data_IF_816635312044
#
_entry.id   IF_816635312044
#
_cell.length_a   1.000
_cell.length_b   1.000
_cell.length_c   1.000
_cell.angle_alpha   90.00
_cell.angle_beta   90.00
_cell.angle_gamma   90.00
#
_symmetry.space_group_name_H-M   'P 1'
#
loop_
_entity.id
_entity.type
_entity.pdbx_description
1 polymer ?
#
# COMPACT_ATOMS: atom_id res chain seq x y z
N UNK A 1 -15.52 -3.64 25.07
CA UNK A 1 -14.52 -3.33 23.75
C UNK A 1 -15.38 -2.58 22.94
N UNK A 2 -14.83 -2.05 22.56
CA UNK A 2 -15.07 -0.70 21.63
C UNK A 2 -15.16 -1.23 20.10
N UNK A 3 -16.48 -1.34 19.19
CA UNK A 3 -16.54 -1.21 17.58
C UNK A 3 -16.77 -0.37 16.99
N UNK A 4 -15.49 -0.38 16.34
CA UNK A 4 -14.93 0.42 14.47
C UNK A 4 -15.19 -0.67 13.75
N UNK A 5 -16.23 0.71 13.24
CA UNK A 5 -16.00 -0.17 11.46
C UNK A 5 -15.05 0.32 10.69
N UNK A 6 -14.73 -0.44 9.73
CA UNK A 6 -13.72 -0.63 9.00
C UNK A 6 -13.88 -0.89 7.85
N UNK A 7 -13.58 -0.46 6.32
CA UNK A 7 -14.02 -1.00 5.06
C UNK A 7 -12.57 -1.40 4.40
N UNK A 8 -11.41 -1.41 4.88
CA UNK A 8 -10.11 -1.94 4.24
C UNK A 8 -10.00 -2.74 4.01
N UNK A 9 -10.21 -3.84 4.81
CA UNK A 9 -10.66 -5.48 4.11
C UNK A 9 -11.53 -5.47 3.10
N UNK A 10 -12.40 -4.71 3.14
CA UNK A 10 -13.50 -4.92 1.40
C UNK A 10 -12.58 -4.12 0.75
N UNK A 11 -12.24 -3.03 0.67
CA UNK A 11 -11.29 -2.55 -0.64
C UNK A 11 -10.00 -3.28 -1.08
N UNK A 12 -9.42 -3.72 0.46
CA UNK A 12 -8.03 -4.66 -0.22
C UNK A 12 -8.64 -5.98 -1.27
N UNK A 13 -9.57 -6.43 -0.49
CA UNK A 13 -10.07 -8.11 -1.15
C UNK A 13 -10.50 -7.21 -3.19
N UNK A 14 -11.18 -6.46 -2.61
CA UNK A 14 -11.58 -5.91 -4.36
C UNK A 14 -10.37 -5.56 -5.16
N UNK A 15 -9.19 -4.99 -4.60
CA UNK A 15 -7.60 -4.74 -5.16
C UNK A 15 -7.59 -5.45 -5.84
N UNK A 16 -7.70 -6.27 -4.72
CA UNK A 16 -6.52 -7.90 -5.40
C UNK A 16 -7.58 -8.74 -6.47
N UNK A 17 -8.75 -8.44 -6.28
CA UNK A 17 -9.45 -9.64 -7.10
C UNK A 17 -9.31 -8.68 -8.79
N UNK A 18 -9.20 -7.15 -8.99
CA UNK A 18 -9.29 -6.26 -9.99
C UNK A 18 -7.93 -6.74 -10.23
N UNK A 19 -6.85 -6.70 -9.60
CA UNK A 19 -5.37 -6.70 -9.71
C UNK A 19 -5.20 -8.05 -10.74
N UNK A 20 -6.01 -8.98 -10.11
CA UNK A 20 -5.96 -10.68 -10.81
C UNK A 20 -6.94 -10.66 -12.07
N UNK A 21 -7.77 -9.89 -11.99
CA UNK A 21 -8.53 -10.02 -13.67
C UNK A 21 -7.92 -9.16 -14.42
N UNK A 22 -7.40 -8.40 -13.96
CA UNK A 22 -6.34 -7.77 -15.47
C UNK A 22 -5.55 -8.14 -15.67
N UNK A 23 -4.87 -9.03 -14.80
CA UNK A 23 -3.62 -9.84 -15.52
C UNK A 23 -4.01 -11.34 -16.52
N UNK A 24 -4.95 -11.74 -15.99
CA UNK A 24 -5.28 -12.75 -16.54
C UNK A 24 -6.39 -11.99 -17.85
N UNK A 25 -7.08 -11.15 -17.88
CA UNK A 25 -8.00 -10.62 -19.26
C UNK A 25 -6.91 -10.03 -19.90
N UNK A 26 -7.15 -10.25 -21.34
CA UNK A 26 -6.72 -9.34 -22.27
C UNK A 26 -7.95 -8.08 -22.88
N UNK A 27 -8.57 -7.49 -22.07
CA UNK A 27 -9.53 -6.41 -22.46
C UNK A 27 -9.00 -4.83 -22.51
N UNK A 28 -9.03 -4.05 -23.53
CA UNK A 28 -8.46 -2.58 -23.12
C UNK A 28 -9.62 -2.07 -22.14
N UNK A 29 -11.05 -1.85 -22.98
CA UNK A 29 -12.22 -1.89 -22.43
C UNK A 29 -12.21 -1.79 -20.73
N UNK A 30 -11.80 -2.77 -19.99
CA UNK A 30 -11.57 -3.38 -18.98
C UNK A 30 -10.82 -1.98 -18.07
N UNK A 31 -9.51 -2.15 -18.68
CA UNK A 31 -8.14 -1.13 -18.29
C UNK A 31 -8.70 -0.60 -18.00
N UNK A 32 -9.26 0.63 -19.23
CA UNK A 32 -9.71 1.74 -19.13
C UNK A 32 -11.09 2.28 -18.16
N UNK A 33 -12.01 1.32 -18.03
CA UNK A 33 -13.37 1.47 -17.19
C UNK A 33 -12.60 1.34 -15.40
N UNK A 34 -11.62 0.94 -15.21
CA UNK A 34 -10.69 0.76 -13.82
C UNK A 34 -10.01 2.40 -14.17
N UNK A 35 -9.71 2.65 -15.00
CA UNK A 35 -8.64 4.25 -14.89
C UNK A 35 -10.07 4.91 -14.67
N UNK A 36 -10.98 5.22 -15.68
CA UNK A 36 -11.86 5.96 -15.56
C UNK A 36 -12.48 6.03 -14.40
N UNK A 37 -12.94 4.74 -13.06
CA UNK A 37 -12.97 4.70 -12.12
C UNK A 37 -12.46 5.34 -10.98
N UNK A 38 -11.22 4.39 -10.93
CA UNK A 38 -10.26 5.65 -10.07
C UNK A 38 -9.96 7.05 -10.00
N UNK A 39 -10.29 7.41 -11.31
CA UNK A 39 -9.82 8.85 -11.40
C UNK A 39 -10.88 9.56 -10.85
N UNK A 40 -12.47 9.15 -11.24
CA UNK A 40 -13.71 9.79 -10.54
C UNK A 40 -13.86 9.82 -8.89
N UNK A 41 -12.73 8.78 -8.37
CA UNK A 41 -12.47 8.51 -7.03
C UNK A 41 -11.77 9.56 -6.30
N UNK A 42 -10.83 9.35 -7.11
CA UNK A 42 -9.67 10.28 -7.05
C UNK A 42 -10.08 12.00 -6.76
N UNK A 43 -11.08 12.39 -7.62
CA UNK A 43 -11.57 13.28 -7.97
C UNK A 43 -12.59 13.96 -6.88
N UNK A 44 -13.21 12.61 -6.41
CA UNK A 44 -14.10 12.64 -5.23
C UNK A 44 -13.03 13.22 -3.89
N UNK A 45 -12.42 12.35 -3.66
CA UNK A 45 -11.46 12.79 -2.56
C UNK A 45 -10.99 13.77 -2.23
N UNK A 46 -10.99 14.57 -3.76
CA UNK A 46 -9.90 15.89 -4.20
C UNK A 46 -8.63 15.66 -4.10
N UNK A 47 -7.65 14.56 -3.97
CA UNK A 47 -6.17 14.35 -4.13
C UNK A 47 -5.73 14.53 -5.30
N UNK A 48 -5.79 15.72 -5.64
CA UNK A 48 -5.08 15.95 -7.32
C UNK A 48 -3.21 15.81 -7.81
N UNK A 49 -3.15 15.60 -6.55
CA UNK A 49 -1.64 14.93 -6.77
C UNK A 49 -1.74 13.49 -6.91
N UNK A 50 -2.40 12.73 -6.49
CA UNK A 50 -2.79 10.79 -6.66
C UNK A 50 -3.40 11.33 -8.56
N UNK A 51 -4.25 11.84 -8.47
CA UNK A 51 -4.52 11.61 -10.36
C UNK A 51 -3.21 12.16 -11.24
N UNK A 52 -2.21 13.15 -10.91
CA UNK A 52 -0.99 13.75 -11.01
C UNK A 52 0.13 11.96 -11.29
N UNK A 53 0.07 11.81 -10.37
CA UNK A 53 1.04 10.80 -10.05
C UNK A 53 0.59 9.59 -10.94
N UNK A 54 -0.58 8.68 -10.93
CA UNK A 54 -1.54 7.85 -11.56
C UNK A 54 -1.36 8.05 -12.74
N UNK A 55 -0.72 9.19 -13.56
CA UNK A 55 -1.22 9.34 -14.86
C UNK A 55 0.67 9.54 -15.26
N UNK A 56 1.34 10.13 -14.25
CA UNK A 56 2.88 10.12 -14.65
C UNK A 56 3.73 8.75 -14.49
N UNK A 57 3.13 8.32 -13.39
CA UNK A 57 4.01 7.04 -12.79
C UNK A 57 4.33 5.77 -14.03
N UNK A 58 3.00 5.41 -14.75
CA UNK A 58 2.98 4.30 -15.54
C UNK A 58 3.56 4.63 -16.97
N UNK A 59 3.91 6.14 -17.40
CA UNK A 59 3.71 6.99 -18.91
C UNK A 59 5.03 6.36 -19.09
N UNK A 60 6.50 5.96 -18.48
CA UNK A 60 7.13 5.33 -18.22
C UNK A 60 7.43 3.97 -19.06
N UNK A 61 6.78 2.98 -18.13
CA UNK A 61 6.81 1.34 -18.13
C UNK A 61 5.49 1.41 -19.17
N UNK A 62 5.05 2.22 -19.18
CA UNK A 62 3.46 1.76 -20.62
C UNK A 62 3.80 1.98 -21.80
N UNK A 63 4.42 3.67 -22.12
CA UNK A 63 5.87 3.56 -23.77
C UNK A 63 6.87 2.20 -23.88
N UNK A 64 7.83 2.05 -22.68
CA UNK A 64 8.43 0.94 -22.57
C UNK A 64 7.80 -0.33 -23.51
N UNK A 65 6.82 -0.82 -22.54
CA UNK A 65 6.19 -1.78 -23.38
C UNK A 65 5.37 -2.04 -24.48
N UNK A 66 4.66 -0.37 -24.98
CA UNK A 66 4.18 -0.47 -26.17
C UNK A 66 5.34 -0.23 -27.20
N UNK A 67 6.43 0.25 -27.01
CA UNK A 67 7.60 0.53 -28.29
C UNK A 67 8.12 -0.77 -28.14
N UNK A 68 8.27 -1.38 -27.15
CA UNK A 68 8.89 -2.86 -27.59
C UNK A 68 8.19 -4.20 -28.25
N UNK A 69 7.07 -4.15 -27.90
CA UNK A 69 5.74 -5.09 -28.52
C UNK A 69 5.51 -4.20 -30.11
N UNK A 70 5.88 -3.18 -30.33
CA UNK A 70 5.53 -2.70 -31.79
C UNK A 70 6.53 -3.02 -32.54
N UNK A 71 7.69 -3.42 -32.04
CA UNK A 71 8.87 -4.20 -33.31
C UNK A 71 8.63 -5.66 -33.16
N UNK A 72 8.06 -6.34 -32.14
CA UNK A 72 8.16 -8.24 -32.25
C UNK A 72 6.54 -8.55 -32.30
N UNK A 73 5.42 -8.05 -32.76
CA UNK A 73 4.71 -8.68 -31.96
C UNK A 73 3.08 -7.35 -32.35
N UNK A 74 2.06 -7.63 -32.38
CA UNK A 74 0.36 -7.29 -32.72
C UNK A 74 0.29 -6.24 -32.05
N UNK A 75 -0.03 -5.07 -33.08
CA UNK A 75 -0.77 -3.66 -32.36
C UNK A 75 -1.61 -3.75 -31.49
N UNK A 76 -2.67 -4.59 -31.29
CA UNK A 76 -3.94 -4.77 -30.49
C UNK A 76 -3.29 -5.37 -28.92
N UNK A 77 -1.93 -6.16 -29.22
CA UNK A 77 -1.29 -6.74 -27.81
C UNK A 77 -0.90 -5.47 -27.33
N UNK A 78 -0.01 -4.67 -27.95
CA UNK A 78 0.45 -3.18 -27.64
C UNK A 78 -0.60 -2.47 -26.60
N UNK A 79 -1.42 -2.04 -27.28
CA UNK A 79 -2.23 -0.93 -26.52
C UNK A 79 -2.83 -1.70 -25.19
N UNK A 80 -3.08 -3.01 -25.65
CA UNK A 80 -3.70 -3.69 -24.11
C UNK A 80 -2.72 -3.58 -22.66
N UNK A 81 -1.43 -3.62 -23.23
CA UNK A 81 -0.38 -4.05 -22.64
C UNK A 81 0.19 -2.18 -21.60
N UNK A 82 -0.04 -1.72 -22.71
CA UNK A 82 -0.09 0.38 -23.05
C UNK A 82 -1.36 0.74 -21.34
N UNK A 83 -2.86 0.28 -21.98
CA UNK A 83 -3.93 0.46 -20.79
C UNK A 83 -3.85 -0.01 -19.49
N UNK A 84 -3.05 -1.61 -19.25
CA UNK A 84 -3.14 -2.26 -18.41
C UNK A 84 -2.13 -1.54 -17.31
N UNK A 85 -1.37 -0.31 -18.04
CA UNK A 85 0.07 -0.43 -17.22
C UNK A 85 -0.44 0.77 -16.38
N UNK A 86 -1.47 1.94 -17.23
CA UNK A 86 -2.36 2.64 -16.44
C UNK A 86 -3.30 1.73 -15.50
N UNK A 87 -4.08 1.19 -15.42
CA UNK A 87 -4.93 0.09 -14.34
C UNK A 87 -3.63 -0.02 -12.84
N UNK A 88 -2.99 -0.55 -13.24
CA UNK A 88 -2.58 -1.48 -12.79
C UNK A 88 -1.75 -0.17 -11.38
N UNK A 89 -1.48 0.93 -12.06
CA UNK A 89 -0.76 2.33 -11.09
C UNK A 89 -2.17 2.99 -10.53
N UNK A 90 -3.41 2.82 -11.25
CA UNK A 90 -4.02 3.29 -11.10
C UNK A 90 -5.02 2.74 -9.21
N UNK A 91 -4.98 1.51 -9.50
CA UNK A 91 -5.41 0.37 -8.63
C UNK A 91 -4.47 1.10 -7.57
N UNK A 92 -2.87 0.82 -7.25
CA UNK A 92 -1.70 0.95 -7.08
C UNK A 92 -2.01 2.58 -6.16
N UNK A 93 -2.62 3.41 -6.56
CA UNK A 93 -3.04 4.71 -6.43
C UNK A 93 -4.16 4.62 -5.36
N UNK A 94 -5.31 3.92 -5.66
CA UNK A 94 -6.64 3.77 -4.90
C UNK A 94 -6.14 3.14 -3.50
N UNK A 95 -5.13 1.82 -3.42
CA UNK A 95 -4.80 1.53 -2.01
C UNK A 95 -3.90 2.22 -1.46
N UNK A 96 -3.07 3.26 -1.87
CA UNK A 96 -2.40 4.11 -0.84
C UNK A 96 -2.91 5.25 -0.56
N UNK A 97 -4.08 5.86 -0.87
CA UNK A 97 -4.99 6.71 -0.46
C UNK A 97 -5.99 6.23 0.69
N UNK A 98 -6.55 4.70 0.05
CA UNK A 98 -8.00 4.35 0.63
C UNK A 98 -7.83 3.58 1.86
N UNK A 99 -6.19 2.91 2.24
CA UNK A 99 -5.87 1.75 2.73
C UNK A 99 -4.79 2.02 3.98
N UNK A 100 -5.60 2.44 4.92
CA UNK A 100 -5.00 2.51 6.10
C UNK A 100 -4.19 1.59 6.95
N UNK A 101 -2.85 1.19 6.71
CA UNK A 101 -2.35 -0.04 6.99
C UNK A 101 -2.25 -0.58 8.98
N UNK A 102 -2.38 0.20 9.21
CA UNK A 102 -2.37 0.33 10.61
C UNK A 102 -3.62 -0.86 10.87
N UNK A 103 -4.85 -0.06 10.22
CA UNK A 103 -6.38 -0.68 10.71
C UNK A 103 -6.18 -1.93 9.78
N UNK A 104 -5.84 -1.93 8.84
CA UNK A 104 -5.24 -3.58 7.97
C UNK A 104 -4.82 -4.32 8.66
N UNK A 105 -3.38 -4.30 9.47
CA UNK A 105 -2.64 -4.59 10.41
C UNK A 105 -3.30 -5.72 11.42
N UNK A 106 -4.47 -4.57 11.93
CA UNK A 106 -5.14 -4.60 14.04
C UNK A 106 -6.07 -5.71 13.06
N UNK A 107 -7.03 -5.69 11.94
CA UNK A 107 -7.89 -6.53 11.70
C UNK A 107 -7.19 -7.67 11.38
N UNK A 108 -6.05 -8.02 10.71
CA UNK A 108 -5.63 -9.26 10.25
C UNK A 108 -4.87 -10.01 11.43
N UNK A 109 -4.82 -9.29 12.21
CA UNK A 109 -4.30 -9.76 14.12
C UNK A 109 -5.73 -10.45 14.54
N UNK A 110 -6.50 -9.78 14.36
CA UNK A 110 -7.85 -10.67 15.04
C UNK A 110 -8.36 -11.73 14.16
N UNK A 111 -7.99 -12.06 12.94
CA UNK A 111 -8.21 -12.96 12.33
C UNK A 111 -7.20 -13.99 12.09
N UNK A 112 -6.07 -13.80 13.01
CA UNK A 112 -4.93 -15.08 13.99
C UNK A 112 -3.56 -14.87 13.01
N UNK A 113 -3.28 -13.48 12.84
CA UNK A 113 -1.85 -13.05 12.29
C UNK A 113 -1.28 -13.13 13.66
N UNK A 114 0.31 -13.60 13.37
CA UNK A 114 1.04 -13.45 15.20
C UNK A 114 1.32 -12.57 15.61
N UNK A 115 0.99 -12.14 16.64
CA UNK A 115 0.78 -10.97 17.72
C UNK A 115 2.31 -10.62 17.51
N UNK A 116 3.58 -11.64 17.76
CA UNK A 116 4.71 -10.82 17.60
C UNK A 116 5.66 -9.88 16.37
N UNK A 117 4.38 -10.74 15.12
CA UNK A 117 4.77 -9.86 13.51
C UNK A 117 3.60 -8.25 13.64
N UNK A 118 2.42 -8.47 14.06
CA UNK A 118 1.35 -7.37 13.80
C UNK A 118 2.47 -7.10 15.04
N UNK A 119 2.68 -6.64 16.08
CA UNK A 119 2.93 -5.74 17.11
C UNK A 119 4.55 -5.26 16.99
N UNK A 120 5.43 -6.31 16.32
CA UNK A 120 6.46 -5.37 15.30
C UNK A 120 6.17 -4.34 14.51
N UNK A 121 5.40 -4.50 13.74
CA UNK A 121 4.82 -3.77 12.57
C UNK A 121 4.48 -2.54 12.93
N UNK A 122 3.24 -2.71 13.92
CA UNK A 122 2.83 -1.52 14.60
C UNK A 122 3.92 -0.31 15.31
N UNK A 123 4.48 -1.31 15.80
CA UNK A 123 5.59 -0.16 16.86
C UNK A 123 6.51 0.46 15.06
N UNK A 124 6.87 -0.24 14.66
CA UNK A 124 7.94 0.55 13.77
C UNK A 124 7.21 1.53 12.50
N UNK A 125 5.97 1.38 12.17
CA UNK A 125 4.81 2.01 11.67
C UNK A 125 4.53 3.46 12.47
N UNK A 126 4.46 2.95 13.92
CA UNK A 126 4.24 4.69 15.11
C UNK A 126 5.31 4.99 14.90
N UNK A 127 6.23 4.42 14.89
CA UNK A 127 7.98 5.00 15.33
C UNK A 127 8.49 5.66 13.94
N UNK A 128 8.17 5.27 12.81
CA UNK A 128 8.86 6.25 11.48
C UNK A 128 9.25 7.94 11.67
N UNK A 129 7.98 8.20 12.50
CA UNK A 129 8.46 10.23 12.72
C UNK A 129 9.90 10.44 13.47
N UNK A 130 9.56 9.51 14.54
CA UNK A 130 10.47 9.90 15.60
C UNK A 130 12.29 9.35 14.89
N UNK A 131 12.18 8.05 14.25
CA UNK A 131 12.88 7.14 13.63
C UNK A 131 13.77 7.96 12.63
N UNK A 132 12.86 9.29 11.89
CA UNK A 132 13.62 10.40 11.30
C UNK A 132 13.93 11.61 11.41
N UNK A 133 13.50 11.98 12.70
CA UNK A 133 13.78 13.04 13.73
C UNK A 133 15.47 12.19 14.10
N UNK A 134 15.50 11.56 14.81
CA UNK A 134 16.96 10.64 15.21
C UNK A 134 17.88 10.59 14.00
N UNK A 135 18.18 10.09 12.62
CA UNK A 135 18.76 10.13 11.75
C UNK A 135 19.24 11.40 11.36
N UNK A 136 18.12 12.55 11.06
CA UNK A 136 18.04 13.62 11.52
C UNK A 136 19.51 14.18 12.52
N UNK A 137 19.00 14.37 13.48
CA UNK A 137 19.84 14.31 14.65
C UNK A 137 21.35 13.91 14.35
N UNK A 138 21.46 12.68 14.12
CA UNK A 138 22.69 11.79 13.66
C UNK A 138 23.29 12.37 12.57
N UNK A 139 22.81 12.86 11.68
CA UNK A 139 23.52 13.45 10.35
C UNK A 139 23.89 14.92 11.07
N UNK A 140 23.26 15.80 11.89
CA UNK A 140 23.47 17.32 12.35
C UNK A 140 24.90 16.63 13.35
N UNK A 141 24.91 15.81 14.28
CA UNK A 141 26.03 15.49 14.59
C UNK A 141 27.25 15.31 14.17
N UNK A 142 26.99 14.71 12.95
CA UNK A 142 28.11 13.97 12.40
C UNK A 142 28.58 14.92 11.48
N UNK A 143 27.82 16.29 10.97
CA UNK A 143 28.42 17.51 10.73
C UNK A 143 29.00 18.35 11.52
N UNK A 144 28.78 18.86 12.86
CA UNK A 144 29.66 19.35 14.18
C UNK A 144 30.95 18.79 13.94
N UNK A 145 30.81 17.41 13.54
CA UNK A 145 32.57 16.58 13.94
C UNK A 145 33.01 16.66 12.29
N UNK A 146 32.83 17.53 11.80
CA UNK A 146 33.27 17.61 9.88
C UNK A 146 33.36 16.58 9.35
N UNK A 147 32.20 15.68 9.42
CA UNK A 147 31.99 14.69 8.77
C UNK A 147 30.57 14.71 8.00
N UNK A 148 30.60 14.85 6.83
CA UNK A 148 29.59 14.97 5.80
C UNK A 148 28.75 13.84 5.48
N UNK A 149 27.59 13.47 6.29
CA UNK A 149 26.88 11.97 5.98
C UNK A 149 26.33 12.28 4.46
N UNK A 150 26.52 12.04 3.10
CA UNK A 150 26.05 11.90 2.11
C UNK A 150 25.11 10.57 2.18
N UNK A 151 23.84 10.40 1.53
CA UNK A 151 22.99 9.44 1.30
C UNK A 151 23.13 8.11 0.67
N UNK A 152 24.72 8.58 -0.37
CA UNK A 152 25.05 7.53 -0.86
C UNK A 152 26.67 6.62 0.11
N UNK A 153 26.63 7.57 1.67
CA UNK A 153 27.95 6.90 2.31
C UNK A 153 27.39 5.50 2.72
N UNK A 154 27.90 4.87 3.33
CA UNK A 154 27.66 3.57 3.53
C UNK A 154 27.86 3.29 5.34
N UNK A 155 28.55 4.74 6.01
CA UNK A 155 29.00 4.64 7.20
C UNK A 155 27.52 5.19 7.57
N UNK A 156 26.80 5.80 6.52
CA UNK A 156 25.41 6.41 7.50
C UNK A 156 24.28 5.37 7.69
N UNK A 157 24.30 4.67 7.05
CA UNK A 157 23.61 2.95 6.74
C UNK A 157 23.90 2.26 8.18
N UNK A 158 25.15 2.27 8.25
CA UNK A 158 25.45 1.54 9.61
C UNK A 158 25.49 2.09 10.55
N UNK A 159 25.32 3.47 11.09
CA UNK A 159 24.92 4.14 11.92
C UNK A 159 23.28 4.27 12.40
N UNK A 160 22.87 4.47 11.12
CA UNK A 160 21.15 4.08 11.39
C UNK A 160 20.86 2.47 12.04
N UNK A 161 21.46 1.56 11.45
CA UNK A 161 21.13 -0.07 12.02
C UNK A 161 21.49 -0.16 13.10
N UNK A 162 22.72 0.45 13.40
CA UNK A 162 23.30 0.52 15.23
C UNK A 162 22.14 1.44 15.78
N UNK A 163 21.76 2.26 15.59
CA UNK A 163 20.34 2.90 16.13
C UNK A 163 19.18 2.09 16.60
N UNK A 164 18.75 1.41 14.91
CA UNK A 164 17.85 0.18 14.86
C UNK A 164 17.72 -0.69 16.03
N UNK A 165 19.31 -1.18 16.31
CA UNK A 165 19.38 -2.29 17.23
C UNK A 165 18.83 -1.53 18.48
N UNK A 166 19.81 -0.46 18.91
CA UNK A 166 19.57 -0.12 20.58
C UNK A 166 17.75 -0.02 20.42
N UNK A 167 17.09 1.13 19.69
CA UNK A 167 15.61 1.06 19.65
C UNK A 167 15.21 -0.35 20.06
N UNK A 168 15.05 -1.47 18.81
CA UNK A 168 15.12 -2.56 19.46
C UNK A 168 14.75 -3.09 20.94
N UNK A 169 15.88 -3.60 21.42
CA UNK A 169 16.31 -3.44 22.87
C UNK A 169 16.04 -2.82 23.47
N UNK A 170 15.33 -1.30 23.83
CA UNK A 170 14.66 -0.31 24.26
C UNK A 170 13.25 -0.59 24.43
N UNK A 171 12.55 -1.16 23.08
CA UNK A 171 11.35 -1.48 23.17
C UNK A 171 11.15 -2.34 23.30
N UNK A 172 11.77 -3.77 22.96
CA UNK A 172 11.63 -4.90 24.15
C UNK A 172 11.78 -4.82 25.60
N UNK A 173 12.17 -3.97 26.28
CA UNK A 173 12.42 -4.06 27.64
C UNK A 173 11.26 -3.23 27.60
N UNK A 174 10.41 -2.13 27.00
CA UNK A 174 9.54 -1.90 27.34
C UNK A 174 8.33 -2.12 27.52
N UNK A 175 8.06 -3.29 26.25
CA UNK A 175 7.39 -4.13 26.21
C UNK A 175 6.68 -5.17 27.11
N UNK A 176 8.08 -5.58 28.05
CA UNK A 176 7.81 -6.54 28.94
C UNK A 176 7.74 -6.05 29.88
N UNK A 177 8.23 -4.80 30.59
CA UNK A 177 7.79 -3.83 31.90
C UNK A 177 6.55 -3.88 31.98
N UNK A 178 5.48 -3.70 30.34
CA UNK A 178 4.45 -3.32 30.81
C UNK A 178 3.40 -5.10 30.55
N UNK A 179 4.06 -5.86 31.11
CA UNK A 179 3.93 -7.19 30.78
C UNK A 179 3.06 -8.20 29.46
N UNK A 180 4.05 -7.76 28.60
CA UNK A 180 3.90 -8.07 27.14
C UNK A 180 4.39 -9.58 27.51
N UNK A 181 3.58 -10.31 27.22
CA UNK A 181 4.15 -12.32 27.11
C UNK A 181 3.84 -12.83 25.36
N UNK A 182 4.48 -13.00 24.72
CA UNK A 182 4.09 -13.61 23.25
C UNK A 182 3.19 -15.22 23.67
N UNK A 183 3.29 -15.74 24.27
CA UNK A 183 2.91 -17.25 24.61
C UNK A 183 0.95 -16.92 24.96
N UNK A 184 0.84 -15.75 25.81
CA UNK A 184 -0.32 -15.54 26.09
C UNK A 184 -1.61 -15.10 25.10
N UNK A 185 -2.16 -15.51 25.05
CA UNK A 185 -3.47 -15.04 24.27
C UNK A 185 -4.14 -13.83 24.60
N UNK A 186 -4.14 -12.44 23.82
CA UNK A 186 -4.85 -10.96 24.95
C UNK A 186 -6.00 -11.17 24.33
N UNK A 187 -7.03 -10.06 24.87
CA UNK A 187 -7.98 -9.53 24.67
C UNK A 187 -7.74 -8.09 23.76
N UNK A 188 -8.68 -8.10 22.30
CA UNK A 188 -8.53 -7.14 21.72
C UNK A 188 -9.44 -5.61 21.89
N UNK A 189 -8.77 -4.76 22.30
CA UNK A 189 -9.39 -3.32 23.01
C UNK A 189 -10.47 -2.68 22.07
N UNK A 190 -10.22 -2.84 20.92
CA UNK A 190 -10.79 -2.01 19.72
C UNK A 190 -11.20 -3.46 18.80
N UNK A 191 -12.44 -3.64 18.69
CA UNK A 191 -12.96 -4.78 17.59
C UNK A 191 -13.45 -4.52 16.06
N UNK A 192 -12.50 -4.96 14.96
CA UNK A 192 -12.68 -3.87 13.74
C UNK A 192 -13.57 -4.70 13.29
N UNK A 193 -14.79 -4.73 12.83
CA UNK A 193 -15.98 -5.46 12.24
C UNK A 193 -16.19 -4.58 10.72
N UNK A 194 -16.04 -5.43 9.46
CA UNK A 194 -16.23 -4.79 8.47
C UNK A 194 -17.90 -4.91 8.41
N UNK A 195 -18.17 -3.89 8.16
CA UNK A 195 -19.94 -3.36 7.66
C UNK A 195 -20.45 -4.33 6.45
N UNK A 196 -21.48 -4.68 6.67
CA UNK A 196 -22.54 -5.68 5.45
C UNK A 196 -22.53 -4.98 4.27
N UNK A 197 -22.95 -3.22 4.57
CA UNK A 197 -22.45 -2.43 3.43
C UNK A 197 -21.74 -2.03 2.61
N UNK A 198 -20.37 -1.96 3.38
CA UNK A 198 -19.29 -1.71 2.88
C UNK A 198 -19.10 -3.04 2.01
N UNK A 199 -18.90 -4.04 1.97
CA UNK A 199 -18.89 -5.30 0.84
C UNK A 199 -19.72 -5.30 0.31
N UNK A 200 -21.04 -4.81 0.49
CA UNK A 200 -22.30 -5.00 -0.94
C UNK A 200 -21.62 -4.14 -1.66
N UNK A 201 -21.26 -2.52 -1.73
CA UNK A 201 -20.69 -2.09 -2.44
C UNK A 201 -20.06 -2.08 -3.37
N UNK A 202 -18.76 -3.16 -2.38
CA UNK A 202 -17.24 -3.09 -3.53
C UNK A 202 -17.81 -4.54 -4.10
N UNK A 203 -18.47 -5.29 -3.83
CA UNK A 203 -19.28 -6.51 -4.94
C UNK A 203 -20.02 -5.65 -6.22
N UNK A 204 -21.01 -4.55 -5.85
CA UNK A 204 -21.42 -3.74 -6.91
C UNK A 204 -20.35 -3.17 -7.70
N UNK A 205 -19.68 -2.56 -7.27
CA UNK A 205 -18.30 -2.14 -8.23
C UNK A 205 -18.15 -3.03 -9.04
N UNK A 206 -17.26 -4.60 -8.50
CA UNK A 206 -16.93 -5.18 -9.10
C UNK A 206 -17.57 -5.93 -10.50
N UNK A 207 -19.08 -6.28 -10.18
CA UNK A 207 -19.71 -6.34 -11.09
C UNK A 207 -20.19 -5.25 -12.24
N UNK A 208 -19.70 -4.00 -11.80
CA UNK A 208 -20.46 -2.82 -13.03
C UNK A 208 -18.93 -2.76 -13.61
N UNK A 209 -18.32 -2.91 -13.35
CA UNK A 209 -16.87 -3.23 -13.98
C UNK A 209 -16.47 -4.27 -14.70
N UNK A 210 -17.12 -5.47 -14.32
CA UNK A 210 -17.24 -6.73 -15.34
C UNK A 210 -18.46 -6.40 -16.24
N UNK A 211 -19.49 -5.49 -15.90
CA UNK A 211 -19.98 -5.31 -17.09
C UNK A 211 -19.51 -5.25 -18.70
N UNK A 212 -18.37 -4.23 -18.45
CA UNK A 212 -17.72 -3.64 -19.61
C UNK A 212 -16.51 -4.78 -21.07
N UNK A 213 -17.22 -6.49 -19.93
CA UNK A 213 -16.14 -7.52 -20.49
C UNK A 213 -17.57 -7.70 -21.53
N UNK A 214 -18.87 -7.52 -21.24
CA UNK A 214 -19.84 -7.96 -22.20
C UNK A 214 -20.13 -6.74 -23.46
N UNK A 215 -19.41 -6.05 -23.59
CA UNK A 215 -19.29 -4.91 -24.58
C UNK A 215 -18.64 -5.28 -25.74
N UNK A 216 -19.27 -5.30 -27.27
CA UNK A 216 -18.65 -6.82 -28.07
C UNK A 216 -17.30 -5.43 -28.74
N UNK A 217 -16.36 -6.10 -28.74
CA UNK A 217 -15.00 -6.11 -29.36
C UNK A 217 -15.25 -5.32 -30.39
#
# INVERSE_FOLDING_TARGET
>A
MKKEETNVFALVLLLIALTLEISFIRSTWLNCAIVVGVLSHLICLKKWWGIFWTLLLPLLPALANYWAIQLHGDNSQAMILFTRSFALAALGMTFLYSVHLNQLLRYWHQKGLPSHFTYGLLVVLNAIPVIQKEIQAVREASLLRGKTLHFWSPLFYIKAIFIAFNWRDSYIEAMYAHGFDETIKRSCYRQLETPKSASLTCFLIFLLINLTLLIPR
#
